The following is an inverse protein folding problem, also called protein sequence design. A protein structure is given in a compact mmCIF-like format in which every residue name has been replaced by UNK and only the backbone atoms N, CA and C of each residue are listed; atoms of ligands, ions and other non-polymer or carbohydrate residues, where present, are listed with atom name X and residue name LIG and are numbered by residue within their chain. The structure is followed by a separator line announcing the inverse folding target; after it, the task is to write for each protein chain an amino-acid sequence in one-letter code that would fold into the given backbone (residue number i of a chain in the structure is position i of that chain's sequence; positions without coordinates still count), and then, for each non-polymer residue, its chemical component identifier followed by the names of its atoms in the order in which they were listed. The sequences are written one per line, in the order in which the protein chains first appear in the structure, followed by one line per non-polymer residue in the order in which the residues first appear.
data_IF_396798146487
#
_entry.id   IF_396798146487
#
_cell.length_a   1.000
_cell.length_b   1.000
_cell.length_c   1.000
_cell.angle_alpha   90.00
_cell.angle_beta   90.00
_cell.angle_gamma   90.00
#
_symmetry.space_group_name_H-M   'P 1'
#
loop_
_entity.id
_entity.type
_entity.pdbx_description
1 polymer ?
#
# COMPACT_ATOMS: atom_id res chain seq x y z
N UNK A 1 -14.88 8.74 -33.61
CA UNK A 1 -13.91 8.81 -32.59
C UNK A 1 -13.73 7.57 -31.50
N UNK A 2 -12.23 6.62 -32.30
CA UNK A 2 -12.41 5.14 -31.24
C UNK A 2 -11.39 5.41 -30.47
N UNK A 3 -11.35 5.16 -29.07
CA UNK A 3 -10.42 4.59 -28.07
C UNK A 3 -9.91 3.28 -28.14
N UNK A 4 -8.62 3.27 -28.10
CA UNK A 4 -8.27 1.40 -27.83
C UNK A 4 -7.39 1.10 -26.83
N UNK A 5 -8.10 0.50 -25.55
CA UNK A 5 -7.58 0.02 -24.64
C UNK A 5 -6.59 -1.30 -24.41
N UNK A 6 -5.31 -1.25 -23.74
CA UNK A 6 -4.74 -2.68 -23.44
C UNK A 6 -5.99 -3.82 -22.74
N UNK A 7 -5.43 -5.39 -22.79
CA UNK A 7 -6.83 -6.19 -23.20
C UNK A 7 -6.74 -6.35 -21.29
N UNK A 8 -7.67 -6.12 -20.73
CA UNK A 8 -8.16 -5.93 -19.36
C UNK A 8 -7.72 -4.73 -18.26
N UNK A 9 -7.72 -3.50 -19.23
CA UNK A 9 -7.16 -2.76 -18.60
C UNK A 9 -7.93 -1.11 -18.66
N UNK A 10 -7.79 -0.24 -18.25
CA UNK A 10 -8.34 1.04 -18.32
C UNK A 10 -7.08 1.92 -19.10
N UNK A 11 -6.00 1.62 -19.63
CA UNK A 11 -4.95 2.09 -20.39
C UNK A 11 -5.14 2.21 -21.58
N UNK A 12 -5.10 3.40 -22.92
CA UNK A 12 -5.34 3.94 -23.48
C UNK A 12 -4.35 3.82 -24.60
N UNK A 13 -3.77 2.60 -25.72
CA UNK A 13 -3.12 2.75 -26.18
C UNK A 13 -3.02 3.04 -28.00
N UNK A 14 -4.20 3.20 -28.50
CA UNK A 14 -4.66 4.38 -29.55
C UNK A 14 -6.15 4.69 -29.86
N UNK A 15 -5.84 5.91 -30.14
CA UNK A 15 -6.92 7.18 -30.87
C UNK A 15 -7.08 6.99 -32.72
N UNK A 16 -8.37 6.71 -32.47
CA UNK A 16 -8.61 6.50 -34.26
C UNK A 16 -9.89 7.24 -34.27
N UNK A 17 -9.29 7.77 -35.69
CA UNK A 17 -10.13 9.02 -36.46
C UNK A 17 -10.37 9.26 -37.62
N UNK A 18 -11.36 8.38 -38.39
CA UNK A 18 -11.64 8.40 -39.31
C UNK A 18 -10.77 7.33 -39.93
N UNK A 19 -9.44 7.53 -40.97
CA UNK A 19 -8.24 6.46 -41.30
C UNK A 19 -7.04 7.12 -40.90
N UNK A 20 -6.97 8.16 -39.74
CA UNK A 20 -6.36 8.60 -39.14
C UNK A 20 -5.92 7.72 -37.91
N UNK A 21 -4.52 7.20 -37.25
CA UNK A 21 -4.05 6.15 -36.36
C UNK A 21 -3.33 6.78 -35.58
N UNK A 22 -3.55 6.73 -34.32
CA UNK A 22 -2.46 7.31 -33.01
C UNK A 22 -1.73 6.34 -32.47
N UNK A 23 -0.77 6.38 -31.80
CA UNK A 23 -0.27 5.63 -30.85
C UNK A 23 -0.15 6.34 -29.41
N UNK A 24 -0.42 5.90 -28.55
CA UNK A 24 -0.68 7.01 -27.40
C UNK A 24 0.48 5.47 -26.69
N UNK A 25 1.71 6.53 -25.62
CA UNK A 25 2.19 6.18 -24.63
C UNK A 25 1.61 6.67 -23.61
N UNK A 26 1.86 5.36 -22.80
CA UNK A 26 1.40 6.09 -21.23
C UNK A 26 2.37 5.42 -20.24
N UNK A 27 2.70 6.16 -19.42
CA UNK A 27 3.81 5.43 -17.92
C UNK A 27 2.84 4.58 -17.33
N UNK A 28 3.68 4.04 -16.12
CA UNK A 28 3.81 3.02 -15.80
C UNK A 28 2.68 2.62 -14.72
N UNK A 29 1.57 3.67 -14.68
CA UNK A 29 -0.01 4.16 -13.99
C UNK A 29 -1.04 3.90 -15.37
N UNK A 30 -0.17 3.52 -16.16
CA UNK A 30 -1.31 4.01 -17.69
C UNK A 30 -1.74 5.28 -18.06
N UNK A 31 -1.11 6.33 -17.28
CA UNK A 31 -1.92 8.06 -17.69
C UNK A 31 -1.09 8.28 -18.63
N UNK A 32 -1.78 8.56 -20.04
CA UNK A 32 -1.02 8.99 -21.38
C UNK A 32 -0.45 9.54 -20.93
N UNK A 33 0.88 10.17 -21.57
CA UNK A 33 1.76 11.29 -21.72
C UNK A 33 2.30 11.73 -23.08
N UNK A 34 2.52 10.52 -24.16
CA UNK A 34 2.27 11.32 -25.31
C UNK A 34 1.30 10.81 -26.33
N UNK A 35 1.28 11.01 -27.56
CA UNK A 35 0.67 10.33 -29.05
C UNK A 35 1.51 10.43 -30.07
N UNK A 36 1.49 9.95 -31.31
CA UNK A 36 2.43 9.32 -31.84
C UNK A 36 1.32 9.53 -33.67
N UNK A 37 1.58 10.39 -34.65
CA UNK A 37 1.23 9.61 -35.59
C UNK A 37 1.47 8.72 -36.19
N UNK A 38 0.69 8.06 -37.66
CA UNK A 38 1.35 6.90 -38.45
C UNK A 38 2.45 7.07 -38.85
N UNK A 39 3.71 8.37 -38.53
CA UNK A 39 4.96 8.74 -39.25
C UNK A 39 5.66 8.55 -37.64
N UNK A 40 5.26 8.43 -36.97
CA UNK A 40 6.00 8.39 -36.03
C UNK A 40 6.52 9.66 -35.09
N UNK A 41 5.83 11.12 -35.75
CA UNK A 41 5.59 12.26 -35.58
C UNK A 41 5.04 12.47 -34.15
N UNK A 42 5.44 12.77 -32.84
CA UNK A 42 5.12 13.18 -31.59
C UNK A 42 3.86 14.50 -32.42
N UNK A 43 2.70 13.92 -31.81
CA UNK A 43 1.30 14.87 -32.29
C UNK A 43 0.31 15.73 -31.01
N UNK A 44 1.19 15.17 -29.90
CA UNK A 44 0.37 15.17 -28.49
C UNK A 44 1.52 15.34 -27.37
N UNK A 45 1.69 15.66 -26.38
CA UNK A 45 2.33 15.15 -25.53
C UNK A 45 2.21 16.09 -24.49
N UNK A 46 2.04 15.24 -22.65
CA UNK A 46 1.62 16.05 -21.90
C UNK A 46 1.96 15.69 -20.49
N UNK A 47 2.52 16.57 -19.70
CA UNK A 47 3.18 16.24 -18.33
C UNK A 47 2.20 16.82 -16.65
N UNK A 48 1.94 16.34 -15.91
CA UNK A 48 0.70 16.14 -14.79
C UNK A 48 1.58 16.46 -13.48
N UNK A 49 1.72 17.40 -12.58
CA UNK A 49 1.78 17.51 -11.57
C UNK A 49 1.48 16.23 -10.48
N UNK A 50 1.58 16.19 -9.15
CA UNK A 50 1.24 15.23 -8.24
C UNK A 50 -0.20 15.46 -8.24
N UNK A 51 -1.02 16.08 -8.61
CA UNK A 51 -2.29 16.07 -8.33
C UNK A 51 -2.97 16.09 -9.67
N UNK A 52 -2.42 15.77 -10.77
CA UNK A 52 -2.80 15.65 -11.81
C UNK A 52 -3.52 16.74 -12.85
N UNK A 53 -2.63 17.99 -12.34
CA UNK A 53 -2.49 18.87 -12.70
C UNK A 53 -2.12 19.47 -14.34
N UNK A 54 -2.36 19.64 -15.24
CA UNK A 54 -1.41 19.76 -16.67
C UNK A 54 -0.55 21.16 -16.22
N UNK A 55 0.81 20.77 -16.27
CA UNK A 55 2.17 21.43 -16.39
C UNK A 55 2.36 21.99 -17.69
N UNK A 56 2.89 21.53 -18.32
CA UNK A 56 3.33 21.22 -19.87
C UNK A 56 2.25 20.50 -20.75
N UNK A 57 1.84 21.33 -21.79
CA UNK A 57 1.34 20.08 -23.11
C UNK A 57 1.98 21.02 -24.37
N UNK A 58 2.04 19.92 -25.27
CA UNK A 58 2.06 19.97 -26.85
C UNK A 58 0.89 19.21 -27.26
N UNK A 59 0.33 20.01 -28.73
CA UNK A 59 -0.20 20.06 -29.40
C UNK A 59 -2.18 20.47 -28.60
N UNK A 60 -2.98 19.97 -29.00
CA UNK A 60 -4.22 20.52 -28.50
C UNK A 60 -4.90 19.70 -27.12
N UNK A 61 -5.08 20.21 -26.70
CA UNK A 61 -5.55 20.00 -25.02
C UNK A 61 -6.46 19.22 -25.30
N UNK A 62 -7.28 18.91 -25.91
CA UNK A 62 -8.62 18.03 -26.12
C UNK A 62 -8.14 16.61 -26.53
N UNK A 63 -6.97 16.50 -27.34
CA UNK A 63 -6.81 15.66 -28.20
C UNK A 63 -6.99 14.03 -27.41
N UNK A 64 -6.04 14.15 -26.25
CA UNK A 64 -6.53 13.12 -25.33
C UNK A 64 -7.08 13.81 -23.78
N UNK A 65 -8.16 13.85 -23.87
CA UNK A 65 -8.69 14.24 -22.93
C UNK A 65 -8.64 13.52 -21.93
N UNK A 66 -7.82 12.17 -21.17
CA UNK A 66 -7.68 11.64 -19.84
C UNK A 66 -6.03 12.23 -19.44
N UNK A 67 -6.92 12.03 -18.04
CA UNK A 67 -5.69 12.22 -17.10
C UNK A 67 -5.07 11.14 -16.51
N UNK A 68 -5.19 11.19 -15.04
CA UNK A 68 -4.84 9.75 -13.82
C UNK A 68 -6.09 8.63 -14.53
N UNK A 69 -5.30 7.55 -13.92
CA UNK A 69 -6.54 6.62 -14.44
C UNK A 69 -7.66 6.70 -13.83
N UNK A 70 -8.88 6.73 -14.91
CA UNK A 70 -10.50 6.66 -14.70
C UNK A 70 -10.82 8.33 -14.61
N UNK A 71 -9.59 9.26 -15.01
CA UNK A 71 -10.38 11.21 -15.18
C UNK A 71 -10.47 11.16 -16.77
N UNK A 72 -11.25 12.07 -16.74
CA UNK A 72 -11.82 12.29 -17.78
C UNK A 72 -11.82 14.02 -17.36
N UNK A 73 -11.25 14.73 -18.40
CA UNK A 73 -11.31 16.05 -18.32
C UNK A 73 -12.60 16.96 -19.12
N UNK A 74 -13.37 17.04 -18.38
CA UNK A 74 -14.46 18.24 -18.43
C UNK A 74 -13.59 20.22 -18.66
N UNK A 75 -13.19 19.98 -19.75
CA UNK A 75 -12.26 21.38 -20.50
C UNK A 75 -13.31 22.74 -20.25
N UNK A 76 -14.99 22.77 -20.13
CA UNK A 76 -15.64 23.69 -20.05
C UNK A 76 -15.50 23.83 -18.11
N UNK A 77 -15.66 23.16 -17.49
CA UNK A 77 -14.86 23.39 -15.59
C UNK A 77 -13.54 23.76 -15.80
N UNK A 78 -13.00 23.14 -16.44
CA UNK A 78 -11.44 22.20 -15.61
C UNK A 78 -11.30 21.28 -14.71
N UNK A 79 -12.49 20.86 -14.62
CA UNK A 79 -12.65 19.78 -13.77
C UNK A 79 -12.04 18.21 -13.83
N UNK A 80 -12.13 17.09 -13.30
CA UNK A 80 -11.52 15.68 -13.39
C UNK A 80 -12.94 15.11 -13.32
N UNK A 81 -14.02 14.43 -14.33
CA UNK A 81 -14.59 13.82 -13.71
C UNK A 81 -14.14 12.28 -13.49
N UNK A 82 -14.80 12.06 -12.10
CA UNK A 82 -14.64 10.22 -11.85
C UNK A 82 -15.71 9.94 -11.71
N UNK A 83 -16.36 9.04 -12.46
CA UNK A 83 -17.68 8.08 -12.52
C UNK A 83 -18.80 8.69 -11.78
N UNK A 84 -18.55 9.17 -10.52
CA UNK A 84 -19.73 8.99 -9.74
C UNK A 84 -19.03 11.07 -8.95
N UNK A 85 -18.01 11.47 -9.37
CA UNK A 85 -17.16 12.58 -8.70
C UNK A 85 -16.63 13.77 -9.84
N UNK A 86 -16.65 14.81 -9.45
CA UNK A 86 -15.81 15.79 -10.20
C UNK A 86 -14.28 15.90 -9.15
N UNK A 87 -13.67 16.01 -9.71
CA UNK A 87 -11.88 16.00 -8.82
C UNK A 87 -11.21 17.60 -9.46
N UNK A 88 -11.13 18.54 -8.62
CA UNK A 88 -10.34 19.66 -9.05
C UNK A 88 -8.82 19.25 -9.00
N UNK A 89 -8.47 19.41 -9.86
CA UNK A 89 -6.38 19.75 -9.97
C UNK A 89 -6.13 20.52 -9.27
N UNK A 90 -6.54 21.29 -9.32
CA UNK A 90 -6.23 23.12 -8.37
C UNK A 90 -6.17 22.57 -6.72
N UNK A 91 -6.53 22.28 -6.15
CA UNK A 91 -7.35 22.02 -4.80
C UNK A 91 -6.39 20.09 -4.62
N UNK A 92 -6.63 19.33 -5.25
CA UNK A 92 -6.19 18.12 -5.27
C UNK A 92 -7.45 17.33 -4.44
N UNK A 93 -8.41 17.84 -4.78
CA UNK A 93 -9.38 16.76 -3.69
C UNK A 93 -10.51 16.69 -4.82
N UNK A 94 -11.82 16.09 -4.40
CA UNK A 94 -13.26 16.15 -4.85
C UNK A 94 -14.04 17.36 -4.46
N UNK A 95 -14.78 17.83 -4.91
CA UNK A 95 -15.71 18.94 -5.27
C UNK A 95 -17.19 18.67 -4.79
N UNK A 96 -17.18 17.51 -4.39
CA UNK A 96 -18.34 16.19 -3.65
C UNK A 96 -18.40 15.97 -2.71
N UNK A 97 -18.95 15.35 -1.47
CA UNK A 97 -18.60 14.55 -0.62
C UNK A 97 -18.79 12.97 -1.28
N UNK A 98 -18.08 12.21 -0.64
CA UNK A 98 -18.31 10.40 -0.84
C UNK A 98 -19.58 9.95 -0.94
N UNK A 99 -20.51 9.50 -1.87
CA UNK A 99 -21.94 9.20 -1.96
C UNK A 99 -21.79 7.79 -0.66
N UNK A 100 -20.74 6.99 -0.79
CA UNK A 100 -20.59 6.17 0.77
C UNK A 100 -20.93 6.90 1.75
N UNK A 101 -20.46 8.10 1.63
CA UNK A 101 -20.50 8.89 3.59
C UNK A 101 -19.59 8.43 3.90
N UNK A 102 -19.50 8.08 5.74
CA UNK A 102 -18.19 7.83 6.43
C UNK A 102 -18.27 6.78 6.69
N UNK A 103 -18.76 5.60 5.68
CA UNK A 103 -17.93 4.19 5.61
C UNK A 103 -17.07 4.21 4.43
N UNK A 104 -16.41 5.47 3.72
CA UNK A 104 -15.21 5.09 2.98
C UNK A 104 -14.08 6.47 3.84
N UNK A 105 -14.79 6.53 5.14
CA UNK A 105 -13.64 6.69 5.74
C UNK A 105 -13.89 8.23 6.17
N UNK A 106 -12.73 8.72 7.31
CA UNK A 106 -13.04 10.62 7.79
C UNK A 106 -13.18 11.34 6.80
N UNK A 107 -12.89 11.16 5.51
CA UNK A 107 -11.84 12.45 4.76
C UNK A 107 -12.85 12.08 3.50
N UNK A 108 -14.17 13.00 3.79
CA UNK A 108 -15.04 12.68 2.52
C UNK A 108 -15.12 13.11 1.21
N UNK A 109 -13.45 13.84 1.56
CA UNK A 109 -13.64 14.75 -0.35
C UNK A 109 -12.36 14.63 -0.64
N UNK A 110 -11.76 13.24 -0.31
CA UNK A 110 -10.41 13.04 -0.20
C UNK A 110 -10.37 12.32 -1.84
N UNK A 111 -9.05 12.55 -2.44
CA UNK A 111 -8.84 11.56 -3.77
C UNK A 111 -8.41 10.20 -3.32
N UNK A 112 -7.45 10.20 -2.59
CA UNK A 112 -6.75 8.99 -2.47
C UNK A 112 -6.30 8.98 -0.93
N UNK A 113 -6.24 7.76 -0.24
CA UNK A 113 -5.97 7.80 1.00
C UNK A 113 -4.59 7.91 1.16
N UNK A 114 -4.24 8.72 2.04
CA UNK A 114 -2.82 8.95 2.49
C UNK A 114 -1.65 8.18 2.67
N UNK A 115 -1.39 7.39 1.79
CA UNK A 115 -0.60 6.20 1.79
C UNK A 115 1.11 6.68 3.36
N UNK A 116 1.13 8.07 3.42
CA UNK A 116 2.16 8.45 4.44
C UNK A 116 1.49 8.46 5.38
N UNK A 117 0.08 8.04 5.71
CA UNK A 117 -0.11 7.91 6.97
C UNK A 117 0.08 6.88 7.81
N UNK A 118 1.05 5.81 7.34
CA UNK A 118 1.11 4.47 7.89
C UNK A 118 2.66 4.44 7.40
N UNK A 119 3.47 5.39 8.06
CA UNK A 119 5.17 5.20 8.43
C UNK A 119 5.23 3.90 9.36
N UNK A 120 6.01 3.13 9.05
CA UNK A 120 6.49 1.91 10.08
C UNK A 120 7.92 2.04 10.08
N UNK A 121 8.56 3.29 10.89
CA UNK A 121 10.05 3.37 10.77
C UNK A 121 11.01 1.99 11.43
N UNK A 122 10.24 1.23 11.78
CA UNK A 122 11.22 0.35 12.70
C UNK A 122 10.15 -1.34 12.43
N UNK A 123 9.50 -1.45 11.58
CA UNK A 123 8.73 -2.65 10.95
C UNK A 123 7.68 -2.78 11.81
N UNK A 124 7.59 -2.23 13.58
CA UNK A 124 7.03 -2.87 14.55
C UNK A 124 5.26 -3.25 14.24
N UNK A 125 4.97 -4.59 14.14
CA UNK A 125 3.36 -4.83 13.96
C UNK A 125 2.90 -5.18 15.52
N UNK A 126 2.30 -4.57 16.13
CA UNK A 126 1.40 -5.11 17.82
C UNK A 126 0.29 -6.32 16.83
N UNK A 127 0.91 -7.90 17.00
CA UNK A 127 -0.54 -8.82 16.17
C UNK A 127 -1.35 -8.88 17.10
N UNK A 128 -1.39 -8.90 18.47
CA UNK A 128 -2.45 -8.79 19.66
C UNK A 128 -2.18 -7.58 20.80
N UNK A 129 -3.08 -7.36 21.26
CA UNK A 129 -3.10 -6.11 22.07
C UNK A 129 -4.15 -6.90 22.99
N UNK A 130 -4.10 -7.25 24.60
CA UNK A 130 -5.33 -8.06 25.21
C UNK A 130 -4.81 -7.62 26.30
N UNK A 131 -5.49 -6.53 27.46
CA UNK A 131 -5.53 -6.37 28.55
C UNK A 131 -4.59 -5.38 28.79
N UNK A 132 -3.90 -4.93 28.00
CA UNK A 132 -2.54 -4.12 28.17
C UNK A 132 -1.49 -4.34 27.90
N UNK A 133 -1.29 -6.05 27.67
CA UNK A 133 -0.35 -7.16 26.94
C UNK A 133 0.12 -6.62 26.07
N UNK A 134 1.71 -6.52 24.62
CA UNK A 134 0.94 -6.19 23.66
C UNK A 134 1.95 -7.62 23.25
N UNK A 135 1.68 -8.15 22.19
CA UNK A 135 2.29 -8.94 21.69
C UNK A 135 2.85 -8.74 20.14
N UNK A 136 4.50 -8.44 19.96
CA UNK A 136 4.84 -7.52 18.86
C UNK A 136 5.70 -8.47 17.90
N UNK A 137 4.95 -8.73 16.56
CA UNK A 137 5.92 -9.31 16.03
C UNK A 137 6.75 -8.00 15.45
N UNK A 138 8.13 -8.62 15.03
CA UNK A 138 9.11 -7.85 14.49
C UNK A 138 8.77 -8.97 12.78
N UNK A 139 8.39 -7.89 11.42
CA UNK A 139 8.74 -8.05 10.33
C UNK A 139 10.11 -8.77 10.23
N UNK A 140 10.23 -9.90 10.78
CA UNK A 140 11.71 -9.83 10.97
C UNK A 140 12.87 -10.79 9.96
N UNK A 141 12.84 -10.19 8.83
CA UNK A 141 13.96 -10.99 8.41
C UNK A 141 15.08 -10.21 6.91
N UNK A 142 14.72 -8.83 7.09
CA UNK A 142 15.91 -8.41 6.02
C UNK A 142 17.62 -8.34 6.16
N UNK A 143 17.67 -8.93 7.28
CA UNK A 143 18.56 -8.95 8.13
C UNK A 143 19.16 -11.19 8.12
N UNK A 144 18.13 -11.89 7.77
CA UNK A 144 18.43 -13.22 8.33
C UNK A 144 19.34 -13.55 7.04
N UNK A 145 19.48 -13.15 6.24
CA UNK A 145 20.45 -13.21 5.34
C UNK A 145 22.03 -12.94 5.66
N UNK A 146 22.14 -11.69 6.48
CA UNK A 146 23.07 -11.11 7.28
C UNK A 146 23.47 -11.75 8.61
N UNK A 147 22.72 -12.41 9.54
CA UNK A 147 22.91 -12.35 10.56
C UNK A 147 21.87 -13.92 11.18
N UNK A 148 22.88 -14.76 10.70
CA UNK A 148 22.20 -16.38 11.43
C UNK A 148 22.39 -16.56 12.74
N UNK A 149 22.55 -16.05 13.71
CA UNK A 149 22.60 -15.70 15.36
C UNK A 149 21.32 -15.48 15.82
N UNK A 150 19.81 -15.00 14.93
CA UNK A 150 18.73 -14.81 15.08
C UNK A 150 17.66 -15.44 15.49
N UNK A 151 18.39 -16.90 15.19
CA UNK A 151 17.45 -18.15 15.53
C UNK A 151 16.96 -18.18 16.52
N UNK A 152 15.30 -18.70 17.03
CA UNK A 152 14.65 -19.10 16.53
C UNK A 152 13.80 -17.86 16.36
N UNK A 153 12.88 -18.09 15.40
CA UNK A 153 11.37 -17.10 15.59
C UNK A 153 11.25 -16.75 17.16
N UNK A 154 10.85 -15.80 17.16
CA UNK A 154 10.18 -15.08 18.65
C UNK A 154 9.15 -13.61 18.13
N UNK A 155 8.31 -13.52 18.91
CA UNK A 155 7.26 -12.62 19.50
C UNK A 155 8.05 -11.54 21.20
N UNK A 156 7.81 -10.56 20.81
CA UNK A 156 8.03 -9.85 22.04
C UNK A 156 6.81 -9.75 22.62
N UNK A 157 6.86 -9.37 24.16
CA UNK A 157 5.32 -9.53 24.96
C UNK A 157 5.96 -8.25 26.09
N UNK A 158 5.36 -7.38 25.52
CA UNK A 158 5.26 -5.98 26.52
C UNK A 158 3.92 -5.98 27.55
N UNK A 159 4.55 -5.31 28.81
CA UNK A 159 3.89 -4.74 29.76
C UNK A 159 4.27 -3.99 30.23
N UNK A 160 3.64 -2.61 30.67
CA UNK A 160 4.03 -1.49 31.34
C UNK A 160 5.38 -1.33 31.44
N UNK A 161 6.21 -1.71 30.04
CA UNK A 161 7.78 -1.23 30.38
C UNK A 161 8.86 -2.59 30.30
N UNK A 162 8.15 -3.68 31.09
CA UNK A 162 8.49 -4.79 31.10
C UNK A 162 8.68 -5.90 29.54
N UNK A 163 9.30 -6.46 29.19
CA UNK A 163 9.47 -6.73 28.22
C UNK A 163 10.48 -8.35 28.29
N UNK A 164 10.10 -9.47 27.42
CA UNK A 164 10.25 -10.32 27.05
C UNK A 164 9.80 -11.48 26.17
N UNK A 165 10.65 -12.18 25.45
CA UNK A 165 10.76 -12.84 24.12
C UNK A 165 10.17 -14.15 24.25
N UNK A 166 9.47 -14.62 23.62
CA UNK A 166 8.23 -16.17 23.33
C UNK A 166 8.62 -16.28 21.93
N UNK A 167 9.03 -18.23 22.32
CA UNK A 167 9.52 -18.48 21.09
C UNK A 167 8.14 -19.03 20.73
N UNK A 168 8.26 -19.00 18.71
CA UNK A 168 7.38 -19.30 17.79
C UNK A 168 7.64 -20.12 17.36
N UNK A 169 8.60 -21.04 17.74
CA UNK A 169 9.48 -22.36 16.53
C UNK A 169 9.63 -23.58 18.37
N UNK A 170 9.87 -24.58 17.67
CA UNK A 170 10.55 -25.60 18.41
C UNK A 170 12.53 -25.25 18.47
N UNK A 171 12.78 -25.03 19.21
CA UNK A 171 14.42 -24.63 19.25
C UNK A 171 15.28 -25.52 20.14
N UNK A 172 16.16 -26.17 19.67
CA UNK A 172 17.24 -26.46 20.40
C UNK A 172 18.83 -25.84 20.38
N UNK A 173 19.70 -25.52 21.57
CA UNK A 173 20.55 -24.48 21.59
C UNK A 173 21.92 -25.47 22.81
N UNK A 174 22.55 -25.80 22.61
CA UNK A 174 23.38 -25.97 23.73
C UNK A 174 22.69 -27.41 24.46
N UNK A 175 22.61 -28.36 23.50
CA UNK A 175 22.14 -29.33 23.89
C UNK A 175 20.54 -29.42 24.45
N UNK A 176 19.94 -28.52 24.91
CA UNK A 176 18.71 -28.38 25.98
C UNK A 176 17.63 -27.64 24.20
N UNK A 177 16.38 -28.44 24.30
CA UNK A 177 15.28 -28.33 23.93
C UNK A 177 14.04 -26.94 24.28
N UNK A 178 13.96 -26.12 23.40
CA UNK A 178 12.70 -25.35 23.86
C UNK A 178 11.46 -25.35 23.04
N UNK A 179 10.86 -25.29 23.49
CA UNK A 179 9.38 -25.24 22.56
C UNK A 179 8.64 -24.16 22.27
N UNK A 180 7.92 -24.29 21.26
CA UNK A 180 6.51 -23.12 21.39
C UNK A 180 5.95 -22.25 22.98
N UNK A 181 6.54 -21.44 22.57
CA UNK A 181 5.74 -21.14 24.24
C UNK A 181 6.01 -20.59 24.90
N UNK A 182 7.67 -21.11 25.07
CA UNK A 182 8.69 -21.21 26.49
C UNK A 182 9.46 -19.19 26.18
N UNK A 183 9.78 -19.15 26.81
CA UNK A 183 10.51 -17.94 26.90
C UNK A 183 11.52 -17.72 26.64
N UNK A 184 12.52 -16.82 25.60
CA UNK A 184 13.65 -16.94 24.99
C UNK A 184 14.81 -17.07 26.12
N UNK A 185 15.63 -17.68 25.96
CA UNK A 185 17.00 -18.03 27.30
C UNK A 185 17.59 -16.80 27.67
N UNK A 186 17.86 -16.43 28.34
CA UNK A 186 18.53 -14.92 29.09
C UNK A 186 17.62 -14.06 29.70
N UNK A 187 15.88 -13.87 28.71
CA UNK A 187 15.54 -13.00 28.92
C UNK A 187 14.39 -13.15 30.18
N UNK A 188 13.82 -12.19 31.41
CA UNK A 188 13.13 -12.16 32.27
C UNK A 188 12.21 -12.45 31.90
N UNK A 189 11.65 -13.37 33.12
CA UNK A 189 10.27 -13.97 33.52
C UNK A 189 8.76 -13.55 32.69
N UNK A 190 8.55 -13.96 32.45
CA UNK A 190 7.02 -13.34 32.38
C UNK A 190 6.02 -13.15 33.25
N UNK A 191 5.12 -11.85 33.62
CA UNK A 191 4.43 -11.68 34.94
C UNK A 191 3.66 -12.26 34.45
N UNK A 192 2.55 -12.69 35.60
CA UNK A 192 1.20 -13.14 35.72
C UNK A 192 0.28 -12.96 34.89
N UNK A 193 0.21 -11.17 34.07
CA UNK A 193 -0.46 -11.29 33.44
C UNK A 193 -0.30 -11.23 31.45
N UNK A 194 1.00 -11.25 31.62
CA UNK A 194 1.62 -11.99 30.26
C UNK A 194 1.45 -13.30 30.00
N UNK A 195 1.43 -14.46 31.46
CA UNK A 195 1.59 -15.80 30.77
C UNK A 195 -0.30 -16.21 30.59
N UNK A 196 -1.17 -14.99 31.20
CA UNK A 196 -2.48 -15.16 31.52
C UNK A 196 -2.86 -14.37 29.69
N UNK A 197 -2.72 -14.06 29.08
CA UNK A 197 -2.97 -13.24 28.21
C UNK A 197 -2.47 -14.53 26.98
N UNK A 198 -0.91 -15.24 27.16
CA UNK A 198 -0.73 -15.71 25.84
C UNK A 198 -1.21 -17.14 26.36
N UNK A 199 -1.94 -17.29 27.35
CA UNK A 199 -3.10 -18.64 27.55
C UNK A 199 -4.06 -18.40 26.83
N UNK A 200 -4.89 -17.43 26.56
CA UNK A 200 -6.10 -17.16 26.27
C UNK A 200 -5.74 -16.54 24.72
N UNK A 201 -4.60 -17.19 24.13
CA UNK A 201 -4.69 -16.95 22.69
C UNK A 201 -4.07 -18.07 22.25
N UNK A 202 -4.36 -18.30 21.13
CA UNK A 202 -3.60 -19.70 20.06
C UNK A 202 -2.79 -19.23 19.56
N UNK A 203 -1.50 -20.12 20.00
CA UNK A 203 -0.22 -19.87 19.83
C UNK A 203 0.11 -20.41 18.41
N UNK A 204 -0.66 -21.30 18.01
CA UNK A 204 -0.50 -21.68 16.29
C UNK A 204 -1.11 -20.49 15.58
N UNK A 205 -1.81 -19.84 16.04
CA UNK A 205 -2.75 -19.00 15.13
C UNK A 205 -2.03 -17.35 15.01
N UNK A 206 -0.76 -17.96 16.64
CA UNK A 206 -0.20 -16.41 16.86
C UNK A 206 1.14 -16.58 16.10
N UNK A 207 1.52 -17.74 16.07
CA UNK A 207 2.79 -18.23 15.38
C UNK A 207 2.85 -17.75 13.49
N UNK A 208 1.70 -18.07 13.28
CA UNK A 208 0.94 -17.69 11.61
C UNK A 208 1.30 -16.30 11.60
N UNK A 209 0.39 -15.27 12.30
CA UNK A 209 0.49 -14.17 12.09
C UNK A 209 1.66 -13.72 12.24
N UNK A 210 2.75 -14.42 13.21
CA UNK A 210 4.06 -14.13 13.52
C UNK A 210 4.90 -14.05 12.13
N UNK A 211 5.11 -15.06 11.23
CA UNK A 211 5.31 -15.64 10.10
C UNK A 211 4.93 -15.10 8.98
N UNK A 212 3.71 -14.56 9.43
CA UNK A 212 2.81 -13.75 7.80
C UNK A 212 4.08 -12.28 7.97
N UNK A 213 3.86 -11.77 9.09
CA UNK A 213 4.53 -10.58 9.54
C UNK A 213 6.48 -10.71 9.01
N UNK A 214 6.85 -11.35 9.28
CA UNK A 214 7.75 -12.46 9.30
C UNK A 214 8.24 -12.10 7.61
N UNK A 215 6.90 -12.72 6.86
CA UNK A 215 7.85 -13.18 5.23
C UNK A 215 7.35 -12.00 4.24
N UNK A 216 6.62 -11.27 5.05
CA UNK A 216 5.79 -10.44 3.75
C UNK A 216 5.75 -9.23 4.21
N UNK A 217 6.60 -8.13 5.03
CA UNK A 217 6.30 -7.49 5.59
C UNK A 217 4.97 -6.79 5.88
N UNK A 218 5.28 -5.40 6.19
CA UNK A 218 4.11 -4.59 6.69
C UNK A 218 2.79 -4.62 5.40
N UNK A 219 1.79 -4.87 5.24
CA UNK A 219 0.71 -4.43 4.50
C UNK A 219 -0.28 -3.95 5.00
#
# INVERSE_FOLDING_TARGET
MTWVYESGRFVPSAKLVGTERYSILSDYLGTPIQAYDARGNIVWECELDIYGKVRNLHGEKTFIPFRYQGQYEDVETGLYYNRFRYYSPDTGIYISQDPIGLHGGFKPYEYSEDTNILIDPFGLITIANLDGVKIIAYPGPEATDLRPEHKPYHVHVEEAGNKTRVLMEDYETGGKKHKVGDVFPDDPSMTKKMKKVLKKLNLSDLAEKAKNVFHKGCA
#
